data_IF_414971626351
#
_entry.id   IF_414971626351
#
_cell.length_a   1.000
_cell.length_b   1.000
_cell.length_c   1.000
_cell.angle_alpha   90.00
_cell.angle_beta   90.00
_cell.angle_gamma   90.00
#
_symmetry.space_group_name_H-M   'P 1'
#
loop_
_entity.id
_entity.type
_entity.pdbx_description
1 polymer ?
#
# COMPACT_ATOMS: atom_id res chain seq x y z
N UNK A 1 -26.82 -8.47 -5.37
CA UNK A 1 -27.43 -7.87 -6.86
C UNK A 1 -28.21 -8.21 -7.81
N UNK A 2 -29.65 -9.01 -7.62
CA UNK A 2 -30.27 -9.69 -8.87
C UNK A 2 -30.97 -8.30 -9.62
N UNK A 3 -31.20 -8.59 -10.82
CA UNK A 3 -31.68 -8.01 -11.57
C UNK A 3 -31.39 -6.55 -12.69
N UNK A 4 -31.74 -7.18 -13.51
CA UNK A 4 -31.65 -6.12 -15.14
C UNK A 4 -30.81 -6.73 -16.14
N UNK A 5 -30.56 -6.42 -17.30
CA UNK A 5 -29.85 -6.81 -18.26
C UNK A 5 -28.30 -5.82 -18.20
N UNK A 6 -27.44 -5.59 -17.40
CA UNK A 6 -26.18 -5.32 -16.91
C UNK A 6 -25.54 -5.66 -18.00
N UNK A 7 -24.75 -5.46 -18.83
CA UNK A 7 -23.46 -5.81 -19.33
C UNK A 7 -22.51 -6.27 -18.37
N UNK A 8 -21.94 -7.67 -18.74
CA UNK A 8 -21.18 -8.38 -17.74
C UNK A 8 -19.88 -8.52 -18.62
N UNK A 9 -18.84 -7.65 -18.14
CA UNK A 9 -17.45 -7.88 -18.21
C UNK A 9 -16.57 -8.75 -17.28
N UNK A 10 -15.98 -9.90 -17.68
CA UNK A 10 -14.89 -10.51 -17.27
C UNK A 10 -13.38 -9.40 -16.47
N UNK A 11 -13.37 -9.49 -15.37
CA UNK A 11 -12.09 -8.72 -15.16
C UNK A 11 -10.58 -9.77 -15.43
N UNK A 12 -9.76 -9.10 -15.96
CA UNK A 12 -8.81 -9.25 -16.86
C UNK A 12 -7.59 -8.41 -15.96
N UNK A 13 -6.58 -8.42 -15.93
CA UNK A 13 -5.19 -7.36 -15.46
C UNK A 13 -3.80 -8.04 -16.74
N UNK A 14 -3.58 -7.64 -17.35
CA UNK A 14 -2.12 -8.17 -18.21
C UNK A 14 -1.31 -6.52 -17.72
N UNK A 15 -0.42 -7.41 -16.77
CA UNK A 15 1.05 -6.35 -15.98
C UNK A 15 1.75 -5.65 -17.14
N UNK A 16 1.57 -6.52 -18.35
CA UNK A 16 2.81 -5.84 -19.59
C UNK A 16 2.11 -4.78 -20.00
N UNK A 17 0.72 -4.78 -20.40
CA UNK A 17 0.08 -3.29 -21.01
C UNK A 17 -0.26 -2.49 -20.43
N UNK A 18 -0.40 -2.91 -18.77
CA UNK A 18 -1.21 -1.60 -17.86
C UNK A 18 0.03 -1.48 -16.95
N UNK A 19 1.03 -2.32 -16.79
CA UNK A 19 2.13 -1.81 -15.98
C UNK A 19 3.02 -0.55 -16.63
N UNK A 20 2.99 0.54 -15.95
CA UNK A 20 3.73 1.65 -16.37
C UNK A 20 4.55 2.19 -15.11
N UNK A 21 5.75 2.45 -14.97
CA UNK A 21 6.28 3.54 -14.16
C UNK A 21 5.61 5.16 -14.18
N UNK A 22 5.09 5.42 -13.31
CA UNK A 22 4.69 6.83 -12.92
C UNK A 22 5.81 7.74 -12.66
N UNK A 23 5.44 8.64 -13.66
CA UNK A 23 6.87 9.62 -14.00
C UNK A 23 7.16 10.31 -12.78
N UNK A 24 6.01 10.31 -11.54
CA UNK A 24 6.47 11.20 -10.62
C UNK A 24 7.57 10.19 -9.26
N UNK A 25 7.42 9.10 -9.58
CA UNK A 25 8.52 8.11 -9.05
C UNK A 25 7.74 6.99 -7.98
N UNK A 26 8.10 6.33 -7.19
CA UNK A 26 7.13 4.93 -6.83
C UNK A 26 7.04 5.11 -5.70
N UNK A 27 6.67 4.36 -4.66
CA UNK A 27 6.26 3.94 -3.10
C UNK A 27 6.62 2.91 -2.61
N UNK A 28 7.30 2.78 -1.37
CA UNK A 28 7.78 2.06 -0.63
C UNK A 28 6.66 1.85 0.98
N UNK A 29 6.42 0.99 0.55
CA UNK A 29 5.66 0.81 2.03
C UNK A 29 6.05 -0.28 3.07
N UNK A 30 5.85 0.39 4.54
CA UNK A 30 5.88 -0.37 5.51
C UNK A 30 5.00 -0.70 6.67
N UNK A 31 4.72 -1.45 7.40
CA UNK A 31 3.80 -1.27 8.36
C UNK A 31 4.68 -1.43 10.12
N UNK A 32 4.40 -0.64 10.59
CA UNK A 32 4.94 -0.55 11.67
C UNK A 32 3.83 -0.76 12.85
N UNK A 33 3.93 -2.35 13.43
CA UNK A 33 2.83 -2.94 14.31
C UNK A 33 3.19 -2.62 15.47
N UNK A 34 4.47 -2.46 16.21
CA UNK A 34 4.41 -1.64 17.58
C UNK A 34 3.77 -0.24 17.84
N UNK A 35 3.87 0.36 16.48
CA UNK A 35 2.85 1.57 16.94
C UNK A 35 1.73 1.89 16.01
N UNK A 36 1.32 0.63 15.47
CA UNK A 36 -0.05 0.77 14.81
C UNK A 36 -0.66 1.61 13.88
N UNK A 37 0.91 1.46 12.90
CA UNK A 37 0.39 2.79 11.93
C UNK A 37 1.38 2.30 10.75
N UNK A 38 1.17 2.52 9.61
CA UNK A 38 1.41 2.33 7.99
C UNK A 38 1.89 3.39 7.77
N UNK A 39 3.50 3.15 7.23
CA UNK A 39 4.68 3.94 6.42
C UNK A 39 4.50 3.74 4.82
N UNK A 40 4.36 5.08 4.26
CA UNK A 40 4.44 4.99 2.79
C UNK A 40 5.77 6.20 2.35
N UNK A 41 7.27 5.82 1.97
CA UNK A 41 7.86 6.61 1.70
C UNK A 41 7.97 6.75 -0.53
N UNK A 42 7.62 7.97 -0.37
CA UNK A 42 8.02 8.38 -1.94
C UNK A 42 9.02 8.44 -2.20
N UNK A 43 9.36 7.69 -3.45
CA UNK A 43 11.18 8.01 -4.28
C UNK A 43 10.76 8.41 -5.80
N UNK A 44 11.76 9.33 -5.91
CA UNK A 44 12.27 9.98 -7.23
C UNK A 44 13.09 8.55 -7.89
N UNK A 45 12.73 8.41 -9.26
CA UNK A 45 14.07 7.10 -9.87
C UNK A 45 15.41 7.68 -9.70
N UNK A 46 15.87 8.32 -8.89
CA UNK A 46 17.18 8.44 -8.50
C UNK A 46 17.13 8.13 -7.23
N UNK A 47 16.58 7.25 -6.85
CA UNK A 47 16.31 6.60 -5.51
C UNK A 47 16.57 7.48 -4.21
N UNK A 48 16.06 8.91 -4.42
CA UNK A 48 16.08 10.02 -3.59
C UNK A 48 14.37 10.05 -2.76
N UNK A 49 14.51 10.00 -1.49
CA UNK A 49 12.79 10.01 -0.73
C UNK A 49 12.86 11.70 -1.11
N UNK A 50 11.59 11.94 -1.39
CA UNK A 50 11.11 12.53 -2.04
C UNK A 50 10.31 13.11 -0.13
N UNK A 51 9.14 12.11 0.28
CA UNK A 51 8.56 12.25 1.37
C UNK A 51 7.84 10.83 2.08
N UNK A 52 7.74 11.16 3.20
CA UNK A 52 7.12 10.20 4.19
C UNK A 52 5.62 10.27 4.85
N UNK A 53 4.77 9.36 4.51
CA UNK A 53 3.07 9.94 4.76
C UNK A 53 2.98 8.20 5.40
N UNK A 54 2.54 9.14 7.02
CA UNK A 54 2.10 7.74 7.68
C UNK A 54 0.76 8.10 8.12
N UNK A 55 0.24 7.00 8.82
CA UNK A 55 -0.86 7.15 8.63
C UNK A 55 -1.81 5.69 9.11
N UNK A 56 -2.73 5.33 9.99
CA UNK A 56 -3.25 4.34 10.31
C UNK A 56 -4.26 3.39 9.80
N UNK A 57 -4.80 4.04 8.43
CA UNK A 57 -5.80 3.37 7.57
C UNK A 57 -5.29 3.71 5.61
N UNK A 58 -5.69 2.53 5.03
CA UNK A 58 -5.10 2.80 3.76
C UNK A 58 -5.89 4.11 2.81
N UNK A 59 -7.02 4.69 3.16
CA UNK A 59 -7.62 5.58 2.11
C UNK A 59 -6.95 6.84 2.47
N UNK A 60 -6.67 7.17 3.90
CA UNK A 60 -6.05 8.39 4.25
C UNK A 60 -5.07 8.62 3.83
N UNK A 61 -3.90 7.56 4.01
CA UNK A 61 -2.55 7.47 3.67
C UNK A 61 -2.79 7.65 1.35
N UNK A 62 -3.95 6.93 1.12
CA UNK A 62 -4.05 7.29 -0.55
C UNK A 62 -4.15 8.48 -0.81
N UNK A 63 -5.40 9.32 -0.21
CA UNK A 63 -6.24 10.31 -0.72
C UNK A 63 -5.06 11.67 -0.46
N UNK A 64 -3.88 11.31 0.72
CA UNK A 64 -3.25 12.33 0.71
C UNK A 64 -2.11 12.20 -0.37
N UNK A 65 -1.40 10.97 -0.86
CA UNK A 65 -0.92 10.37 -1.94
C UNK A 65 -1.21 11.49 -3.26
N UNK A 66 -2.78 11.42 -3.41
CA UNK A 66 -3.01 11.64 -4.61
C UNK A 66 -3.00 13.58 -4.23
N UNK A 67 -3.89 14.07 -3.23
CA UNK A 67 -4.01 15.65 -3.00
C UNK A 67 -2.40 16.17 -3.10
N UNK A 68 -1.34 15.76 -2.52
CA UNK A 68 -0.35 16.08 -2.67
C UNK A 68 0.55 15.96 -3.75
N UNK A 69 -0.24 15.07 -4.91
CA UNK A 69 -0.02 15.12 -6.54
C UNK A 69 1.90 14.20 -6.08
N UNK A 70 2.27 13.49 -5.62
CA UNK A 70 2.60 12.00 -5.51
C UNK A 70 2.57 11.65 -6.70
N UNK A 71 1.81 11.25 -6.91
CA UNK A 71 1.50 9.97 -8.51
C UNK A 71 0.62 11.42 -9.88
N UNK A 72 0.89 10.27 -10.50
CA UNK A 72 0.05 10.71 -12.04
C UNK A 72 -0.67 9.65 -12.61
N UNK A 73 -0.67 8.27 -12.45
CA UNK A 73 -1.25 7.52 -13.38
C UNK A 73 -2.73 6.87 -12.54
N UNK A 74 -3.37 6.87 -12.81
CA UNK A 74 -4.50 5.72 -12.49
C UNK A 74 -4.38 4.51 -11.83
N UNK A 75 -3.32 3.88 -13.23
CA UNK A 75 -2.94 2.72 -13.00
C UNK A 75 -2.03 2.39 -11.68
N UNK A 76 -1.42 3.10 -11.71
CA UNK A 76 0.11 3.61 -9.68
C UNK A 76 -1.01 4.06 -8.71
N UNK A 77 -2.04 4.54 -8.89
CA UNK A 77 -3.14 5.34 -7.99
C UNK A 77 -4.20 4.14 -7.36
N UNK A 78 -4.51 2.97 -8.65
CA UNK A 78 -5.08 1.97 -7.93
C UNK A 78 -4.36 0.64 -7.60
N UNK A 79 -3.02 0.66 -7.85
CA UNK A 79 -2.02 -0.24 -7.48
C UNK A 79 -1.56 0.22 -6.15
N UNK A 80 -1.27 1.32 -5.33
CA UNK A 80 -1.40 1.83 -4.38
C UNK A 80 -2.69 1.55 -3.75
N UNK A 81 -3.35 1.68 -3.84
CA UNK A 81 -4.69 1.62 -2.99
C UNK A 81 -4.62 0.22 -2.66
N UNK A 82 -4.60 -1.13 -3.92
CA UNK A 82 -4.25 -2.14 -3.31
C UNK A 82 -3.89 -2.77 -2.04
N UNK A 83 -2.26 -2.13 -2.35
CA UNK A 83 -1.17 -2.86 -1.28
C UNK A 83 -1.61 -1.93 -0.14
N UNK A 84 -2.09 -0.79 0.13
CA UNK A 84 -2.05 0.16 1.26
C UNK A 84 -3.10 -0.50 1.98
N UNK A 85 -4.13 -1.05 0.90
CA UNK A 85 -5.25 -1.67 1.65
C UNK A 85 -4.82 -3.32 2.62
N UNK A 86 -3.83 -3.81 1.44
CA UNK A 86 -3.12 -4.99 1.99
C UNK A 86 -2.13 -4.67 3.27
N UNK A 87 -1.58 -3.66 3.35
CA UNK A 87 -0.74 -2.76 4.65
C UNK A 87 -1.81 -3.61 6.09
N UNK A 88 -2.99 -2.48 5.95
CA UNK A 88 -3.76 -1.80 6.50
C UNK A 88 -4.72 -3.74 7.26
N UNK A 89 -4.96 -3.97 6.47
CA UNK A 89 -5.43 -5.44 6.23
C UNK A 89 -4.10 -6.40 7.52
N UNK A 90 -2.89 -6.60 6.89
CA UNK A 90 -1.71 -6.90 8.02
C UNK A 90 -1.79 -6.78 9.06
N UNK A 91 -1.48 -5.21 9.02
CA UNK A 91 -1.32 -4.26 10.14
C UNK A 91 -2.79 -4.68 11.66
N UNK A 92 -4.02 -4.63 10.95
CA UNK A 92 -5.17 -5.13 11.94
C UNK A 92 -5.21 -6.44 12.01
N UNK A 93 -4.70 -7.72 11.56
CA UNK A 93 -4.80 -9.00 11.78
C UNK A 93 -3.73 -9.50 12.33
N UNK A 94 -2.60 -8.75 12.46
CA UNK A 94 -1.10 -8.82 13.41
C UNK A 94 -0.27 -10.02 12.44
N UNK A 95 -0.69 -9.80 10.70
CA UNK A 95 0.17 -10.30 9.42
C UNK A 95 1.21 -9.84 8.88
N UNK A 96 2.48 -10.67 8.78
CA UNK A 96 3.35 -10.18 7.69
C UNK A 96 2.90 -9.18 6.67
N UNK A 97 3.27 -8.33 6.77
CA UNK A 97 3.29 -7.43 4.75
C UNK A 97 4.19 -7.94 4.45
N UNK A 98 4.59 -7.87 3.27
CA UNK A 98 5.48 -7.85 2.42
C UNK A 98 4.98 -7.28 0.84
N UNK A 99 5.34 -6.34 0.40
CA UNK A 99 4.73 -5.24 -0.76
C UNK A 99 4.51 -6.42 -1.80
N UNK A 100 4.08 -6.50 -3.03
CA UNK A 100 3.50 -7.49 -4.18
C UNK A 100 3.30 -8.69 -3.95
N UNK A 101 3.34 -8.90 -2.49
CA UNK A 101 3.30 -10.48 -2.11
C UNK A 101 1.23 -10.67 -1.66
N UNK A 102 1.38 -12.15 -1.57
CA UNK A 102 -0.38 -11.83 -0.98
C UNK A 102 -0.11 -11.98 0.51
N UNK A 103 -1.18 -11.68 1.46
CA UNK A 103 -0.86 -12.40 2.80
C UNK A 103 -0.79 -13.36 2.95
N UNK A 104 0.27 -13.92 3.71
CA UNK A 104 -0.09 -15.22 4.19
C UNK A 104 -0.78 -15.16 5.73
N UNK A 105 -1.93 -15.58 5.86
CA UNK A 105 -2.41 -15.55 6.65
C UNK A 105 -2.18 -16.84 8.32
N UNK A 106 -1.19 -17.41 8.03
CA UNK A 106 -0.23 -18.29 8.98
C UNK A 106 1.20 -17.69 9.58
N UNK A 107 1.28 -17.00 8.82
CA UNK A 107 2.78 -15.75 9.24
C UNK A 107 2.28 -14.63 10.06
N UNK A 108 2.49 -14.57 11.61
CA UNK A 108 2.39 -13.38 12.27
C UNK A 108 3.54 -12.63 12.48
N UNK A 109 3.12 -11.09 12.28
CA UNK A 109 4.42 -10.16 12.80
C UNK A 109 5.05 -10.55 13.87
N UNK A 110 6.44 -10.55 14.18
CA UNK A 110 7.08 -10.83 14.93
C UNK A 110 6.25 -9.78 16.38
N UNK A 111 5.76 -10.45 17.35
CA UNK A 111 5.64 -9.65 18.31
C UNK A 111 6.25 -8.30 18.51
N UNK A 112 6.11 -7.19 18.83
CA UNK A 112 6.86 -6.07 19.34
C UNK A 112 8.11 -6.03 19.99
N UNK A 113 9.31 -6.30 19.29
CA UNK A 113 10.54 -5.95 20.44
C UNK A 113 9.84 -5.00 21.29
N UNK A 114 9.95 -5.34 22.60
CA UNK A 114 9.89 -4.81 24.24
C UNK A 114 11.24 -3.23 23.65
N UNK A 115 10.62 -2.17 23.44
CA UNK A 115 12.05 -1.17 23.86
C UNK A 115 12.93 -1.58 24.72
N UNK A 116 13.55 -2.49 25.18
CA UNK A 116 14.57 -1.85 25.79
C UNK A 116 15.25 -0.67 25.84
N UNK A 117 14.90 0.14 25.90
CA UNK A 117 15.35 1.43 26.17
C UNK A 117 15.89 1.45 27.93
N UNK A 118 17.25 1.11 27.87
CA UNK A 118 18.13 1.12 28.90
C UNK A 118 18.14 2.50 29.14
N UNK A 119 18.11 3.16 30.81
CA UNK A 119 18.08 4.19 31.41
C UNK A 119 19.29 4.89 31.13
#
# INVERSE_FOLDING_TARGET
>A
MPDEAVPRTTASYDSRREWRADPKGYFLIKVFYARGEIGVRHMNYRHEAQEDILGKDALSIAQTCVRKGLLSSLQHAAYLGHELHKAETALKLGLVFIQDEPLDFNKKASEPESENVKR
#
